data_IF_711653082258
#
_entry.id   IF_711653082258
#
_cell.length_a   1.000
_cell.length_b   1.000
_cell.length_c   1.000
_cell.angle_alpha   90.00
_cell.angle_beta   90.00
_cell.angle_gamma   90.00
#
_symmetry.space_group_name_H-M   'P 1'
#
loop_
_entity.id
_entity.type
_entity.pdbx_description
1 polymer ?
#
# COMPACT_ATOMS: atom_id res chain seq x y z
N UNK A 1 -3.44 42.42 -21.98
CA UNK A 1 -2.36 41.61 -21.55
C UNK A 1 -2.01 41.23 -20.17
N UNK A 2 -2.83 40.28 -18.93
CA UNK A 2 -2.84 40.29 -17.82
C UNK A 2 -3.23 38.64 -17.72
N UNK A 3 -3.96 38.12 -18.34
CA UNK A 3 -4.79 36.30 -18.54
C UNK A 3 -3.09 35.64 -18.43
N UNK A 4 -1.92 35.94 -19.03
CA UNK A 4 -1.10 34.53 -18.82
C UNK A 4 -0.32 34.30 -17.54
N UNK A 5 -0.47 35.10 -16.47
CA UNK A 5 0.18 35.25 -15.15
C UNK A 5 -0.22 33.98 -14.58
N UNK A 6 -1.83 34.25 -14.48
CA UNK A 6 -2.42 33.54 -12.99
C UNK A 6 -2.75 31.94 -13.72
N UNK A 7 -2.47 31.68 -15.40
CA UNK A 7 -2.70 30.31 -15.63
C UNK A 7 -1.23 29.62 -15.74
N UNK A 8 -0.66 30.49 -15.43
CA UNK A 8 0.67 29.77 -15.24
C UNK A 8 1.31 29.43 -13.43
N UNK A 9 0.88 30.16 -12.95
CA UNK A 9 0.74 29.49 -11.32
C UNK A 9 0.09 28.32 -11.17
N UNK A 10 -1.09 28.64 -11.70
CA UNK A 10 -2.05 27.47 -11.36
C UNK A 10 -1.13 25.93 -12.20
N UNK A 11 -0.71 25.85 -12.86
CA UNK A 11 0.34 24.76 -13.76
C UNK A 11 1.62 24.75 -12.81
N UNK A 12 1.60 25.67 -12.05
CA UNK A 12 3.17 25.23 -11.12
C UNK A 12 2.38 24.46 -9.86
N UNK A 13 1.54 24.96 -9.67
CA UNK A 13 0.82 24.46 -8.21
C UNK A 13 0.16 23.17 -8.25
N UNK A 14 -0.23 22.36 -9.71
CA UNK A 14 -0.17 20.84 -10.08
C UNK A 14 0.26 20.23 -10.32
N UNK A 15 2.20 20.79 -10.45
CA UNK A 15 3.11 20.10 -10.26
C UNK A 15 3.85 20.21 -8.89
N UNK A 16 3.39 20.91 -8.25
CA UNK A 16 3.77 20.93 -6.67
C UNK A 16 3.60 19.84 -5.88
N UNK A 17 2.71 18.95 -6.52
CA UNK A 17 2.35 17.71 -5.06
C UNK A 17 3.55 16.66 -5.11
N UNK A 18 4.06 16.59 -3.97
CA UNK A 18 5.07 15.80 -3.68
C UNK A 18 4.44 14.35 -4.14
N UNK A 19 5.15 13.96 -4.72
CA UNK A 19 4.48 12.51 -5.83
C UNK A 19 4.86 11.35 -4.44
N UNK A 20 3.31 11.11 -3.25
CA UNK A 20 3.18 9.78 -2.87
C UNK A 20 2.82 9.08 -3.38
N UNK A 21 3.58 8.43 -4.11
CA UNK A 21 3.03 6.53 -4.37
C UNK A 21 3.35 6.35 -3.38
N UNK A 22 2.05 6.07 -3.31
CA UNK A 22 1.14 4.44 -2.20
C UNK A 22 2.07 3.26 -2.94
N UNK A 23 3.23 3.40 -3.62
CA UNK A 23 4.04 2.38 -4.12
C UNK A 23 4.90 1.51 -3.41
N UNK A 24 4.33 -0.04 -2.66
CA UNK A 24 5.20 -0.49 -2.08
C UNK A 24 6.57 -0.61 -2.53
N UNK A 25 7.52 0.05 -1.57
CA UNK A 25 8.78 -0.73 -2.00
C UNK A 25 9.75 -2.00 -1.74
N UNK A 26 8.61 -2.96 -2.42
CA UNK A 26 9.08 -4.50 -2.54
C UNK A 26 9.75 -4.47 -3.88
N UNK A 27 10.82 -5.08 -3.93
CA UNK A 27 11.79 -5.32 -5.23
C UNK A 27 10.94 -6.05 -5.44
N UNK A 28 10.98 -6.03 -7.09
CA UNK A 28 10.55 -7.09 -7.94
C UNK A 28 11.29 -8.25 -8.21
N UNK A 29 12.11 -8.84 -7.48
CA UNK A 29 12.60 -10.08 -7.67
C UNK A 29 11.79 -10.89 -6.38
N UNK A 30 11.51 -9.95 -5.41
CA UNK A 30 10.58 -10.54 -4.37
C UNK A 30 9.10 -11.45 -5.13
N UNK A 31 9.01 -12.50 -5.40
CA UNK A 31 7.65 -12.99 -6.14
C UNK A 31 6.96 -13.73 -5.26
N UNK A 32 7.02 -14.38 -3.82
CA UNK A 32 6.66 -15.02 -2.76
C UNK A 32 7.23 -14.52 -1.33
N UNK A 33 6.09 -14.44 -0.37
CA UNK A 33 6.22 -14.25 1.33
C UNK A 33 5.33 -15.27 2.13
N UNK A 34 6.10 -15.15 2.69
CA UNK A 34 4.97 -16.33 4.18
C UNK A 34 4.65 -15.62 5.24
N UNK A 35 3.18 -15.94 5.13
CA UNK A 35 2.71 -15.20 6.57
C UNK A 35 2.79 -16.53 7.49
N UNK A 36 3.65 -16.35 8.45
CA UNK A 36 2.89 -17.45 9.52
C UNK A 36 2.11 -17.06 10.86
N UNK A 37 1.91 -18.12 11.14
CA UNK A 37 0.35 -18.04 12.50
C UNK A 37 0.73 -16.96 13.16
N UNK A 38 -0.08 -15.84 13.25
CA UNK A 38 -0.04 -14.89 14.53
C UNK A 38 -0.22 -16.00 15.65
N UNK A 39 0.41 -15.43 16.90
CA UNK A 39 0.39 -15.71 18.22
C UNK A 39 -0.55 -14.53 19.19
N UNK A 40 -1.33 -15.52 19.55
CA UNK A 40 -2.92 -14.91 19.95
C UNK A 40 -2.26 -14.43 21.58
N UNK A 41 -2.12 -12.99 22.04
CA UNK A 41 -2.19 -12.80 23.01
C UNK A 41 -3.55 -12.25 23.50
N UNK A 42 -4.56 -12.29 23.55
CA UNK A 42 -5.81 -11.93 24.36
C UNK A 42 -6.76 -13.07 24.30
N UNK A 43 -7.66 -13.32 25.65
CA UNK A 43 -8.33 -14.02 25.71
C UNK A 43 -9.54 -14.60 24.59
N UNK A 44 -9.81 -13.69 22.90
CA UNK A 44 -10.71 -14.64 22.40
C UNK A 44 -10.14 -15.21 21.49
N UNK A 45 -10.69 -16.67 21.27
CA UNK A 45 -10.73 -17.51 20.71
C UNK A 45 -10.74 -17.59 19.14
N UNK A 46 -9.74 -18.23 18.46
CA UNK A 46 -10.05 -18.48 16.83
C UNK A 46 -9.04 -16.75 16.03
N UNK A 47 -8.95 -16.12 17.12
CA UNK A 47 -8.27 -14.78 16.53
C UNK A 47 -7.06 -14.97 15.69
N UNK A 48 -5.91 -15.35 15.93
CA UNK A 48 -5.04 -15.98 15.36
C UNK A 48 -5.12 -16.47 13.99
N UNK A 49 -6.35 -17.02 13.97
CA UNK A 49 -6.38 -17.78 12.49
C UNK A 49 -7.14 -16.82 11.63
N UNK A 50 -7.86 -16.02 12.03
CA UNK A 50 -8.53 -15.10 11.03
C UNK A 50 -7.82 -14.11 10.58
N UNK A 51 -7.01 -13.76 11.97
CA UNK A 51 -5.67 -12.29 11.65
C UNK A 51 -4.53 -12.85 9.95
N UNK A 52 -4.45 -14.44 10.16
CA UNK A 52 -3.59 -14.75 9.63
C UNK A 52 -4.26 -14.80 8.00
N UNK A 53 -5.65 -15.52 8.03
CA UNK A 53 -6.12 -15.62 6.56
C UNK A 53 -6.09 -14.04 6.32
N UNK A 54 -6.70 -12.64 7.13
CA UNK A 54 -7.10 -11.67 6.12
C UNK A 54 -5.63 -11.07 5.79
N UNK A 55 -4.69 -11.88 6.09
CA UNK A 55 -3.23 -10.92 5.96
C UNK A 55 -2.73 -11.79 4.75
N UNK A 56 -3.01 -13.34 4.50
CA UNK A 56 -2.82 -13.72 3.48
C UNK A 56 -3.77 -13.29 2.50
N UNK A 57 -4.93 -13.16 2.52
CA UNK A 57 -5.74 -12.48 1.35
C UNK A 57 -5.35 -10.60 0.91
N UNK A 58 -5.26 -10.08 2.07
CA UNK A 58 -4.00 -9.19 1.08
C UNK A 58 -3.25 -9.02 0.86
N UNK A 59 -2.01 -9.85 0.78
CA UNK A 59 -1.18 -9.74 0.03
C UNK A 59 -1.27 -10.53 -1.02
N UNK A 60 -2.33 -11.62 -1.71
CA UNK A 60 -2.57 -12.25 -2.64
C UNK A 60 -3.36 -11.22 -3.50
N UNK A 61 -4.25 -10.58 -2.98
CA UNK A 61 -5.07 -9.36 -3.28
C UNK A 61 -4.37 -8.52 -3.84
N UNK A 62 -2.83 -7.57 -3.44
CA UNK A 62 -2.41 -6.75 -3.84
C UNK A 62 -1.68 -7.34 -5.64
N UNK A 63 -1.50 -8.41 -5.59
CA UNK A 63 -1.13 -9.14 -6.92
C UNK A 63 0.31 -9.46 -7.54
N UNK A 64 0.66 -8.38 -6.30
CA UNK A 64 2.37 -8.63 -6.47
C UNK A 64 3.19 -9.99 -6.16
N UNK A 65 2.72 -10.34 -5.16
CA UNK A 65 3.22 -11.27 -4.15
C UNK A 65 2.48 -12.84 -4.49
N UNK A 66 3.36 -14.04 -4.40
CA UNK A 66 2.48 -15.44 -4.54
C UNK A 66 2.17 -15.56 -2.41
N UNK A 67 1.23 -16.16 -1.92
CA UNK A 67 1.51 -16.35 -0.62
C UNK A 67 1.26 -17.93 -0.29
#
# INVERSE_FOLDING_TARGET
MTLRAPALVVAVAALAGCGYSLRGNLPDRIKTVAVPVFVNRTSEPAVENFLTQAVVHAFSTNGRLRV
#
